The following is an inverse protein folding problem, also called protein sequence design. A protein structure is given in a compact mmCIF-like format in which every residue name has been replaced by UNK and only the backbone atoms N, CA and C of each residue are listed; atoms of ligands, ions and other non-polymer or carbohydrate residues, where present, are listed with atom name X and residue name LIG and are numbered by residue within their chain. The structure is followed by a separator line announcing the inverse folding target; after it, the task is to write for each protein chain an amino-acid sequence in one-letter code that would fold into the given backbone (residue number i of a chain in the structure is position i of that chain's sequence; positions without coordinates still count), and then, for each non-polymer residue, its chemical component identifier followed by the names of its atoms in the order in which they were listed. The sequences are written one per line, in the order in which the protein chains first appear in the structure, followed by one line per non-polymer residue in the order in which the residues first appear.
data_IF_565813636038
#
_entry.id   IF_565813636038
#
_cell.length_a   1.000
_cell.length_b   1.000
_cell.length_c   1.000
_cell.angle_alpha   90.00
_cell.angle_beta   90.00
_cell.angle_gamma   90.00
#
_symmetry.space_group_name_H-M   'P 1'
#
loop_
_entity.id
_entity.type
_entity.pdbx_description
1 polymer ?
#
# COMPACT_ATOMS: atom_id res chain seq x y z
N UNK A 1 -10.65 -19.83 -5.05
CA UNK A 1 -10.12 -18.68 -4.07
C UNK A 1 -9.65 -19.70 -2.73
N UNK A 2 -9.85 -21.17 -2.87
CA UNK A 2 -10.09 -21.24 -1.57
C UNK A 2 -8.44 -21.86 -0.38
N UNK A 3 -7.54 -21.99 -1.28
CA UNK A 3 -6.16 -22.11 -1.05
C UNK A 3 -5.39 -20.86 -1.06
N UNK A 4 -5.73 -19.71 -1.67
CA UNK A 4 -5.08 -18.63 -1.57
C UNK A 4 -5.36 -17.75 -0.26
N UNK A 5 -6.30 -18.04 0.35
CA UNK A 5 -7.07 -17.00 1.21
C UNK A 5 -6.02 -17.31 2.74
N UNK A 6 -5.43 -18.62 2.68
CA UNK A 6 -4.99 -19.18 4.14
C UNK A 6 -4.12 -18.66 4.63
N UNK A 7 -3.09 -17.53 3.75
CA UNK A 7 -1.99 -16.08 4.41
C UNK A 7 -2.70 -15.24 4.84
N UNK A 8 -4.28 -14.90 4.77
CA UNK A 8 -4.82 -13.75 5.10
C UNK A 8 -5.70 -13.97 6.29
N UNK A 9 -6.11 -15.12 6.41
CA UNK A 9 -7.34 -15.32 7.54
C UNK A 9 -6.63 -16.66 8.90
N UNK A 10 -5.76 -16.77 8.43
CA UNK A 10 -4.85 -17.10 9.46
C UNK A 10 -3.65 -16.50 10.58
N UNK A 11 -3.87 -16.67 11.56
CA UNK A 11 -2.62 -15.63 12.04
C UNK A 11 -1.28 -16.20 11.77
N UNK A 12 -0.66 -15.51 10.78
CA UNK A 12 0.52 -15.21 10.40
C UNK A 12 1.35 -15.28 11.12
N UNK A 13 2.85 -15.69 10.70
CA UNK A 13 4.40 -15.59 11.20
C UNK A 13 4.28 -13.89 11.38
N UNK A 14 3.84 -13.23 10.74
CA UNK A 14 4.10 -11.79 10.76
C UNK A 14 3.29 -11.27 10.45
N UNK A 15 2.50 -9.90 11.04
CA UNK A 15 1.63 -8.77 10.93
C UNK A 15 0.49 -8.85 11.63
N UNK A 16 -0.08 -8.15 12.41
CA UNK A 16 -1.05 -7.16 12.55
C UNK A 16 -2.78 -8.46 13.13
N UNK A 17 -3.00 -8.24 14.30
CA UNK A 17 -4.49 -9.21 14.04
C UNK A 17 -5.21 -9.13 12.83
N UNK A 18 -6.04 -10.59 12.75
CA UNK A 18 -6.62 -10.70 11.83
C UNK A 18 -7.98 -10.46 11.56
N UNK A 19 -8.14 -9.16 11.85
CA UNK A 19 -9.24 -8.99 11.63
C UNK A 19 -10.28 -8.61 10.47
N UNK A 20 -9.86 -8.78 9.16
CA UNK A 20 -10.35 -9.48 8.16
C UNK A 20 -11.04 -10.96 8.32
N UNK A 21 -12.37 -10.97 7.77
CA UNK A 21 -12.94 -12.56 7.67
C UNK A 21 -12.73 -13.27 6.21
N UNK A 22 -12.95 -14.47 6.27
CA UNK A 22 -12.84 -15.09 4.81
C UNK A 22 -14.53 -14.15 4.34
N UNK A 23 -15.41 -13.90 4.88
CA UNK A 23 -16.58 -13.38 4.05
C UNK A 23 -16.25 -12.09 3.52
N UNK A 24 -15.36 -11.37 4.46
CA UNK A 24 -15.32 -9.81 3.37
C UNK A 24 -14.23 -10.46 1.89
N UNK A 25 -13.32 -11.59 2.14
CA UNK A 25 -12.48 -11.86 0.55
C UNK A 25 -13.24 -12.58 -0.65
N UNK A 26 -14.60 -13.00 -0.17
CA UNK A 26 -15.73 -13.84 -0.68
C UNK A 26 -16.76 -12.63 -1.40
N UNK A 27 -17.05 -11.50 -0.76
CA UNK A 27 -17.77 -10.54 -1.09
C UNK A 27 -16.95 -9.73 -2.19
N UNK A 28 -15.61 -9.60 -1.70
CA UNK A 28 -14.96 -8.34 -2.77
C UNK A 28 -14.55 -9.35 -4.04
N UNK A 29 -14.55 -10.62 -4.40
CA UNK A 29 -14.43 -11.49 -5.07
C UNK A 29 -15.58 -11.40 -5.83
N UNK A 30 -16.64 -11.46 -5.20
CA UNK A 30 -18.01 -11.59 -6.18
C UNK A 30 -18.46 -10.47 -6.49
N UNK A 31 -18.07 -9.15 -5.84
CA UNK A 31 -18.36 -7.52 -6.15
C UNK A 31 -17.24 -6.84 -7.55
N UNK A 32 -16.11 -7.28 -7.30
CA UNK A 32 -15.09 -6.27 -8.13
C UNK A 32 -13.91 -7.58 -8.55
N UNK A 33 -14.44 -8.71 -9.20
CA UNK A 33 -12.98 -10.15 -9.23
C UNK A 33 -12.08 -8.57 -10.48
N UNK A 34 -12.81 -7.80 -11.01
CA UNK A 34 -11.33 -7.26 -12.27
C UNK A 34 -10.75 -6.05 -11.46
N UNK A 35 -11.24 -5.67 -10.02
CA UNK A 35 -10.56 -4.95 -9.89
C UNK A 35 -9.72 -5.67 -8.41
N UNK A 36 -9.32 -6.87 -8.92
CA UNK A 36 -8.47 -7.44 -7.66
C UNK A 36 -6.93 -8.05 -8.39
N UNK A 37 -6.18 -7.48 -8.08
CA UNK A 37 -4.56 -7.93 -8.18
C UNK A 37 -4.05 -8.49 -7.32
N UNK A 38 -3.38 -10.06 -7.27
CA UNK A 38 -3.14 -10.65 -6.70
C UNK A 38 -1.53 -11.27 -6.91
N UNK A 39 -0.68 -10.80 -6.06
CA UNK A 39 1.10 -11.15 -6.25
C UNK A 39 0.77 -12.16 -5.13
N UNK A 40 1.60 -13.74 -6.30
CA UNK A 40 1.38 -14.69 -5.32
C UNK A 40 2.91 -15.50 -5.75
N UNK A 41 3.50 -15.95 -4.34
CA UNK A 41 4.68 -16.92 -4.56
C UNK A 41 4.56 -18.15 -4.38
N UNK A 42 5.49 -18.89 -5.08
CA UNK A 42 4.95 -20.51 -4.97
C UNK A 42 6.83 -21.35 -5.04
N UNK A 43 6.54 -22.01 -3.96
CA UNK A 43 7.65 -22.41 -3.77
C UNK A 43 7.84 -24.25 -4.10
N UNK A 44 8.43 -24.83 -4.59
CA UNK A 44 7.95 -26.37 -5.16
C UNK A 44 6.52 -26.64 -5.40
N UNK A 45 5.92 -25.85 -6.16
CA UNK A 45 4.71 -25.72 -6.32
C UNK A 45 3.47 -25.32 -5.54
N UNK A 46 3.92 -25.21 -4.03
CA UNK A 46 2.83 -24.87 -3.05
C UNK A 46 2.71 -23.25 -2.94
N UNK A 47 1.71 -22.78 -3.20
CA UNK A 47 1.70 -21.33 -2.44
C UNK A 47 2.31 -21.28 -1.23
N UNK A 48 3.57 -19.95 -1.10
CA UNK A 48 3.76 -19.92 0.34
C UNK A 48 3.44 -18.28 0.80
N UNK A 49 3.23 -17.59 -0.01
CA UNK A 49 2.57 -16.02 0.47
C UNK A 49 1.83 -15.11 -0.95
N UNK A 50 1.25 -14.61 -0.82
CA UNK A 50 0.96 -13.53 -1.46
C UNK A 50 0.24 -12.03 -1.06
N UNK A 51 0.40 -11.26 -2.21
CA UNK A 51 -0.27 -9.80 -1.34
C UNK A 51 -1.28 -9.50 -2.38
N UNK A 52 -2.24 -8.69 -1.76
CA UNK A 52 -3.84 -8.42 -2.33
C UNK A 52 -3.62 -6.73 -2.55
N UNK A 53 -4.17 -6.09 -3.70
CA UNK A 53 -3.83 -4.99 -4.34
C UNK A 53 -5.03 -4.95 -4.69
N UNK A 54 -5.53 -3.73 -4.79
CA UNK A 54 -6.82 -3.22 -5.53
C UNK A 54 -5.94 -2.70 -6.58
N UNK A 55 -7.06 -2.56 -7.77
CA UNK A 55 -6.78 -1.87 -9.12
C UNK A 55 -7.68 -0.86 -9.25
N UNK A 56 -7.11 0.32 -9.22
CA UNK A 56 -7.65 1.58 -9.63
C UNK A 56 -7.98 2.21 -10.75
N UNK A 57 -8.13 3.53 -11.10
CA UNK A 57 -8.30 3.90 -12.85
C UNK A 57 -6.44 4.23 -13.20
N UNK A 58 -5.54 4.56 -12.50
CA UNK A 58 -4.36 5.02 -12.49
C UNK A 58 -3.13 4.32 -11.54
N UNK A 59 -3.65 3.78 -11.07
CA UNK A 59 -3.21 3.07 -9.31
C UNK A 59 -3.39 1.91 -9.13
N UNK A 60 -2.27 1.26 -8.68
CA UNK A 60 -2.23 0.23 -7.73
C UNK A 60 -2.55 0.40 -6.24
N UNK A 61 -3.40 -0.15 -5.51
CA UNK A 61 -3.28 0.05 -4.16
C UNK A 61 -2.65 -1.11 -3.79
N UNK A 62 -1.62 -1.32 -3.09
CA UNK A 62 -1.37 -2.35 -2.01
C UNK A 62 -2.23 -2.49 -0.71
N UNK A 63 -2.63 -3.37 0.03
CA UNK A 63 -3.42 -3.68 1.01
C UNK A 63 -3.25 -4.80 2.22
N UNK A 64 -3.40 -6.06 1.67
CA UNK A 64 -2.61 -6.98 2.71
C UNK A 64 -1.60 -8.05 2.04
N UNK A 65 -0.92 -8.43 3.20
CA UNK A 65 0.31 -9.41 2.83
C UNK A 65 0.21 -10.59 3.74
N UNK A 66 0.62 -11.66 3.71
CA UNK A 66 0.89 -12.62 4.47
C UNK A 66 1.62 -13.93 3.63
N UNK A 67 1.98 -14.52 4.76
CA UNK A 67 2.77 -15.84 4.29
C UNK A 67 2.89 -16.68 5.42
N UNK A 68 2.81 -18.24 4.85
CA UNK A 68 3.58 -18.68 5.86
C UNK A 68 4.44 -19.42 5.70
N UNK A 69 5.43 -19.48 4.91
CA UNK A 69 6.88 -19.25 5.18
C UNK A 69 7.56 -18.23 5.18
N UNK A 70 8.45 -18.02 6.29
CA UNK A 70 9.32 -17.00 6.32
C UNK A 70 10.44 -17.38 5.05
N UNK A 71 11.04 -16.37 4.30
CA UNK A 71 12.13 -16.28 4.04
C UNK A 71 12.88 -14.85 3.11
N UNK A 72 14.07 -14.66 3.82
CA UNK A 72 14.21 -13.27 3.31
C UNK A 72 14.17 -12.29 2.32
N UNK A 73 13.91 -10.99 2.48
CA UNK A 73 13.23 -9.95 1.18
C UNK A 73 11.50 -10.81 0.83
N UNK A 74 11.18 -11.70 1.42
CA UNK A 74 10.15 -11.86 0.55
C UNK A 74 8.86 -11.35 0.47
N UNK A 75 8.53 -10.52 1.70
CA UNK A 75 7.76 -9.28 1.82
C UNK A 75 8.03 -8.06 0.62
N UNK A 76 9.39 -8.13 0.40
CA UNK A 76 10.07 -7.19 -0.44
C UNK A 76 9.83 -7.44 -1.78
N UNK A 77 10.05 -8.30 -2.52
CA UNK A 77 9.44 -8.90 -3.49
C UNK A 77 8.14 -8.91 -3.81
N UNK A 78 6.80 -9.59 -3.33
CA UNK A 78 5.74 -9.51 -3.57
C UNK A 78 4.81 -8.39 -3.15
N UNK A 79 5.22 -7.46 -2.15
CA UNK A 79 4.64 -5.96 -2.08
C UNK A 79 4.68 -4.98 -2.36
N UNK A 80 6.54 -5.05 -3.00
CA UNK A 80 6.53 -3.86 -3.58
C UNK A 80 7.06 -3.93 -5.09
N UNK A 81 8.22 -4.80 -5.59
CA UNK A 81 8.97 -5.42 -6.87
C UNK A 81 7.96 -5.33 -7.82
N UNK A 82 7.39 -6.72 -7.35
CA UNK A 82 6.10 -7.28 -8.31
C UNK A 82 5.07 -6.51 -8.46
N UNK A 83 4.43 -5.56 -7.54
CA UNK A 83 3.82 -4.30 -7.40
C UNK A 83 4.50 -3.46 -8.56
N UNK A 84 5.39 -2.98 -7.88
CA UNK A 84 5.82 -1.88 -9.29
C UNK A 84 5.62 -2.35 -10.41
N UNK A 85 6.59 -3.90 -11.27
CA UNK A 85 6.66 -4.29 -11.98
C UNK A 85 5.40 -4.33 -12.85
N UNK A 86 4.71 -4.91 -12.30
CA UNK A 86 2.70 -4.83 -12.83
C UNK A 86 2.19 -3.41 -13.32
N UNK A 87 2.62 -2.49 -12.58
CA UNK A 87 2.08 -1.23 -12.54
C UNK A 87 2.43 -0.49 -13.51
N UNK A 88 4.10 -0.90 -13.62
CA UNK A 88 4.53 -0.68 -15.56
C UNK A 88 4.20 -0.99 -16.22
N UNK A 89 3.58 -2.69 -16.31
CA UNK A 89 3.71 -3.33 -17.40
C UNK A 89 1.90 -2.92 -18.03
N UNK A 90 1.11 -2.76 -17.01
CA UNK A 90 -0.23 -1.88 -17.18
C UNK A 90 -0.43 -0.90 -17.28
N UNK A 91 0.84 0.24 -17.58
CA UNK A 91 0.66 1.51 -17.53
C UNK A 91 0.21 2.46 -16.43
N UNK A 92 0.31 1.91 -15.07
CA UNK A 92 -0.40 2.25 -13.96
C UNK A 92 0.88 3.79 -14.02
N UNK A 93 0.48 4.70 -13.47
CA UNK A 93 1.21 5.93 -13.33
C UNK A 93 1.81 5.81 -11.71
N UNK A 94 0.80 5.31 -10.54
CA UNK A 94 0.96 4.93 -9.38
C UNK A 94 1.28 4.02 -8.52
N UNK A 95 1.83 3.74 -7.75
CA UNK A 95 1.72 2.61 -6.93
C UNK A 95 1.64 2.68 -5.18
N UNK A 96 0.73 2.73 -4.60
CA UNK A 96 0.46 2.92 -3.45
C UNK A 96 0.60 1.93 -2.44
N UNK A 97 1.82 1.76 -1.63
CA UNK A 97 2.44 0.62 -0.59
C UNK A 97 1.58 0.94 0.95
N UNK A 98 0.35 2.00 0.52
CA UNK A 98 0.26 2.26 1.93
C UNK A 98 0.66 3.29 2.77
N UNK A 99 0.00 3.97 3.80
CA UNK A 99 0.51 5.06 4.88
C UNK A 99 1.63 4.48 5.46
N UNK A 100 2.77 4.89 5.54
CA UNK A 100 3.92 4.76 6.52
C UNK A 100 4.95 5.18 6.27
N UNK A 101 5.92 5.79 7.13
CA UNK A 101 6.74 6.40 7.23
C UNK A 101 8.12 6.37 6.73
N UNK A 102 8.69 7.36 6.22
CA UNK A 102 10.10 7.46 5.42
C UNK A 102 10.56 6.25 4.90
N UNK A 103 10.89 4.92 5.83
CA UNK A 103 11.70 3.95 5.21
C UNK A 103 11.22 3.68 4.07
N UNK A 104 10.18 3.61 3.56
CA UNK A 104 9.30 3.27 1.94
C UNK A 104 10.24 3.98 1.09
N UNK A 105 11.11 5.61 1.41
CA UNK A 105 11.70 5.75 0.36
C UNK A 105 12.92 4.61 -0.39
N UNK A 106 13.59 4.26 0.73
CA UNK A 106 14.20 3.58 0.20
C UNK A 106 14.33 1.88 -0.63
N UNK A 107 12.66 1.81 -0.25
CA UNK A 107 12.12 0.70 -1.49
C UNK A 107 11.20 1.26 -2.61
N UNK A 108 11.73 2.46 -3.31
CA UNK A 108 11.14 3.25 -4.26
C UNK A 108 10.02 3.83 -4.18
N UNK A 109 9.38 4.24 -3.09
CA UNK A 109 8.47 4.76 -2.47
C UNK A 109 8.64 6.43 -2.63
N UNK A 110 8.46 7.11 -3.39
CA UNK A 110 9.17 8.90 -2.66
C UNK A 110 6.85 9.19 -2.18
N UNK A 111 7.31 10.28 -1.29
CA UNK A 111 6.42 10.75 -1.13
C UNK A 111 5.54 11.58 -1.77
N UNK A 112 4.33 11.17 -1.93
CA UNK A 112 3.32 12.02 -2.37
C UNK A 112 2.00 12.69 -1.71
N UNK A 113 1.80 14.28 -2.49
CA UNK A 113 0.87 14.56 -1.27
C UNK A 113 -0.34 14.41 -1.51
N UNK A 114 -1.04 13.97 -0.51
CA UNK A 114 -2.33 13.20 -0.66
C UNK A 114 -3.70 14.66 0.23
N UNK A 115 -5.15 14.19 -0.56
CA UNK A 115 -5.91 15.13 0.29
C UNK A 115 -7.03 14.22 1.40
N UNK A 116 -7.33 15.24 2.03
CA UNK A 116 -9.28 14.49 2.43
C UNK A 116 -9.84 15.55 2.88
N UNK A 117 -10.88 15.10 2.64
CA UNK A 117 -12.19 16.42 2.62
C UNK A 117 -12.44 15.69 4.06
N UNK A 118 -12.98 16.95 4.96
CA UNK A 118 -13.54 16.63 6.08
C UNK A 118 -14.91 17.74 5.82
N UNK A 119 -16.17 16.91 6.71
CA UNK A 119 -17.23 17.89 7.17
C UNK A 119 -17.20 18.16 8.68
N UNK A 120 -17.03 19.43 9.27
CA UNK A 120 -16.94 19.56 10.48
C UNK A 120 -17.81 20.61 10.74
N UNK A 121 -19.23 19.88 11.67
CA UNK A 121 -19.93 20.42 12.18
C UNK A 121 -19.80 21.63 12.88
N UNK A 122 -19.30 21.64 14.22
CA UNK A 122 -18.87 22.54 15.13
C UNK A 122 -17.72 23.85 14.53
N UNK A 123 -18.17 24.88 14.53
CA UNK A 123 -17.57 25.82 13.90
C UNK A 123 -16.15 26.34 14.76
N UNK A 124 -16.18 26.20 15.85
CA UNK A 124 -14.63 26.52 16.70
C UNK A 124 -13.98 25.36 16.64
N UNK A 125 -14.24 24.21 16.41
CA UNK A 125 -13.22 22.80 15.85
C UNK A 125 -13.38 23.11 14.55
N UNK A 126 -13.90 23.37 13.86
CA UNK A 126 -13.54 23.63 12.63
C UNK A 126 -12.65 24.63 12.52
N UNK A 127 -12.45 25.53 13.03
CA UNK A 127 -11.31 26.42 13.07
C UNK A 127 -10.10 26.11 13.46
N UNK A 128 -10.14 25.21 14.73
CA UNK A 128 -8.84 24.66 15.74
C UNK A 128 -8.01 23.98 14.39
N UNK A 129 -9.38 23.23 13.76
CA UNK A 129 -8.48 22.09 12.96
C UNK A 129 -7.44 23.09 11.46
N UNK A 130 -8.24 23.80 10.93
CA UNK A 130 -8.13 24.86 10.02
C UNK A 130 -6.92 25.44 10.46
N UNK A 131 -6.51 26.08 11.51
CA UNK A 131 -5.72 26.42 11.93
C UNK A 131 -3.97 25.93 12.10
N UNK A 132 -4.78 24.24 12.70
CA UNK A 132 -3.58 23.54 12.55
C UNK A 132 -2.77 23.40 11.51
N UNK A 133 -3.66 22.86 10.85
CA UNK A 133 -3.44 22.63 8.83
C UNK A 133 -2.74 23.40 8.24
N UNK A 134 -2.91 25.01 8.48
CA UNK A 134 -2.56 25.72 7.97
C UNK A 134 -0.53 25.71 8.24
N UNK A 135 0.17 25.38 9.34
CA UNK A 135 1.40 24.87 9.83
C UNK A 135 1.52 23.35 9.11
N UNK A 136 0.78 22.20 9.64
CA UNK A 136 1.01 21.51 8.76
C UNK A 136 1.59 21.10 8.12
N UNK A 137 0.43 21.98 6.53
CA UNK A 137 0.79 21.77 5.43
C UNK A 137 2.25 22.43 5.24
N UNK A 138 2.77 23.02 6.04
CA UNK A 138 3.85 23.68 5.45
C UNK A 138 5.41 22.98 6.00
N UNK A 139 4.93 22.36 6.98
CA UNK A 139 5.69 21.15 7.49
C UNK A 139 5.79 20.09 6.81
N UNK A 140 4.60 19.59 6.39
CA UNK A 140 4.72 18.16 5.44
C UNK A 140 5.70 18.65 4.21
N UNK A 141 5.20 20.45 3.35
CA UNK A 141 5.64 20.52 1.97
C UNK A 141 7.46 20.46 2.44
N UNK A 142 7.83 21.25 3.07
CA UNK A 142 9.58 21.16 3.91
C UNK A 142 9.36 19.66 3.79
N UNK A 143 8.99 18.34 4.44
CA UNK A 143 9.71 17.33 4.49
C UNK A 143 9.47 16.48 3.36
N UNK A 144 8.32 16.59 2.65
CA UNK A 144 8.27 16.08 1.20
C UNK A 144 9.55 16.82 0.54
N UNK A 145 9.75 17.96 0.60
CA UNK A 145 10.88 18.95 -0.55
C UNK A 145 11.98 17.94 -0.42
N UNK A 146 12.90 18.24 0.90
CA UNK A 146 13.62 17.26 1.92
C UNK A 146 14.04 15.84 1.50
N UNK A 147 12.67 15.65 1.41
CA UNK A 147 12.74 13.82 0.94
C UNK A 147 13.14 13.63 -0.58
N UNK A 148 12.89 14.78 -1.25
CA UNK A 148 13.08 14.08 -3.21
C UNK A 148 14.09 14.85 -3.35
N UNK A 149 14.69 15.96 -2.32
CA UNK A 149 15.85 16.79 -2.71
C UNK A 149 17.27 15.65 -1.97
N UNK A 150 17.13 15.20 -0.98
CA UNK A 150 18.46 14.24 -0.25
C UNK A 150 18.76 13.01 -0.24
N UNK A 151 17.49 12.57 0.17
CA UNK A 151 17.00 10.84 0.04
C UNK A 151 16.35 10.07 -1.00
N UNK A 152 16.05 10.83 -2.39
CA UNK A 152 15.77 10.44 -3.78
C UNK A 152 16.94 9.38 -4.01
N UNK A 153 15.99 7.99 -4.34
CA UNK A 153 16.81 7.09 -4.93
C UNK A 153 16.97 6.87 -6.32
N UNK A 154 16.46 8.01 -6.81
CA UNK A 154 16.17 7.90 -8.21
C UNK A 154 17.38 8.82 -9.12
N UNK A 155 17.90 8.61 -10.01
CA UNK A 155 18.49 9.76 -10.71
C UNK A 155 17.97 10.53 -11.68
N UNK A 156 18.07 11.84 -11.48
CA UNK A 156 17.39 12.87 -12.41
C UNK A 156 17.78 12.92 -13.88
N UNK A 157 17.32 12.53 -14.44
CA UNK A 157 17.07 12.47 -16.47
C UNK A 157 17.57 13.85 -16.43
N UNK A 158 18.70 14.73 -17.05
CA UNK A 158 19.05 15.65 -17.36
C UNK A 158 17.92 16.02 -18.81
#
# INVERSE_FOLDING_TARGET
MGCVLSFYVIPGIKSGDTYLTREFFNIIHDMMPEKIVLMMCRNNGRYIAGALNFLGEDTLFGRHWGCIEEHDCLHFEVCYYQATQFAIENGLSFVEAGAQGSHKVHRGYLPQITYSAHWIRNEGFRDAVKNYLADERREIKLHVDAIEEIYSPYKQLL
#
